data_IF_782090230491
#
_entry.id   IF_782090230491
#
_cell.length_a   1.000
_cell.length_b   1.000
_cell.length_c   1.000
_cell.angle_alpha   90.00
_cell.angle_beta   90.00
_cell.angle_gamma   90.00
#
_symmetry.space_group_name_H-M   'P 1'
#
loop_
_entity.id
_entity.type
_entity.pdbx_description
1 polymer ?
#
# COMPACT_ATOMS: atom_id res chain seq x y z
N UNK A 1 50.79 -20.07 20.39
CA UNK A 1 49.20 -20.44 19.86
C UNK A 1 49.03 -19.07 20.55
N UNK A 2 48.35 -18.10 19.99
CA UNK A 2 47.75 -16.64 20.80
C UNK A 2 45.63 -17.11 20.57
N UNK A 3 44.87 -17.29 21.25
CA UNK A 3 43.66 -17.52 21.35
C UNK A 3 43.09 -15.88 21.45
N UNK A 4 43.13 -15.15 20.69
CA UNK A 4 42.19 -13.45 20.75
C UNK A 4 40.43 -14.43 20.95
N UNK A 5 40.01 -14.24 22.37
CA UNK A 5 38.82 -14.24 22.62
C UNK A 5 38.34 -12.89 22.04
N UNK A 6 37.46 -13.16 20.85
CA UNK A 6 36.63 -12.17 20.33
C UNK A 6 35.34 -11.84 21.31
N UNK A 7 35.68 -10.87 21.73
CA UNK A 7 34.40 -9.81 22.79
C UNK A 7 33.36 -9.18 21.97
N UNK A 8 32.52 -10.39 21.78
CA UNK A 8 31.45 -9.88 20.87
C UNK A 8 31.10 -8.62 21.58
N UNK A 9 31.05 -7.16 20.77
CA UNK A 9 30.37 -6.06 21.13
C UNK A 9 28.84 -5.92 21.42
N UNK A 10 28.96 -5.51 23.02
CA UNK A 10 27.61 -5.69 23.29
C UNK A 10 26.38 -4.24 22.84
N UNK A 11 26.97 -3.82 21.68
CA UNK A 11 26.39 -2.36 21.37
C UNK A 11 26.25 -2.39 19.57
N UNK A 12 26.38 -4.25 19.11
CA UNK A 12 25.54 -4.32 18.26
C UNK A 12 24.14 -4.08 17.79
N UNK A 13 23.93 -2.89 17.98
CA UNK A 13 22.31 -2.72 17.87
C UNK A 13 21.64 -3.16 16.79
N UNK A 14 20.48 -3.55 17.21
CA UNK A 14 19.55 -4.90 16.49
C UNK A 14 19.83 -4.25 14.97
N UNK A 15 20.25 -5.41 14.09
CA UNK A 15 20.75 -4.93 12.54
C UNK A 15 19.45 -4.60 11.71
N UNK A 16 19.18 -2.95 11.36
CA UNK A 16 18.35 -2.96 10.79
C UNK A 16 18.58 -4.31 9.41
N UNK A 17 17.50 -4.60 8.96
CA UNK A 17 17.76 -5.59 7.91
C UNK A 17 17.25 -4.68 6.93
N UNK A 18 18.32 -4.68 5.96
CA UNK A 18 18.34 -3.87 4.82
C UNK A 18 17.10 -4.07 4.04
N UNK A 19 16.38 -3.18 3.99
CA UNK A 19 14.76 -3.08 3.29
C UNK A 19 14.85 -3.47 1.50
N UNK A 20 14.53 -4.48 1.50
CA UNK A 20 14.31 -5.08 0.17
C UNK A 20 13.99 -3.44 -0.78
N UNK A 21 14.83 -3.62 -1.76
CA UNK A 21 14.54 -1.82 -2.98
C UNK A 21 13.14 -1.91 -3.66
N UNK A 22 12.61 -3.05 -3.84
CA UNK A 22 11.10 -3.49 -4.32
C UNK A 22 10.14 -3.01 -3.09
N UNK A 23 10.24 -2.95 -1.62
CA UNK A 23 9.84 -2.70 -0.87
C UNK A 23 9.55 -1.36 -0.30
N UNK A 24 11.01 -0.74 -0.54
CA UNK A 24 11.03 0.51 -0.41
C UNK A 24 10.97 1.66 -1.51
N UNK A 25 10.23 0.95 -2.96
CA UNK A 25 9.93 1.35 -3.83
C UNK A 25 8.59 1.77 -4.08
N UNK A 26 7.78 0.86 -3.19
CA UNK A 26 6.49 0.69 -3.45
C UNK A 26 6.28 1.47 -2.09
N UNK A 27 6.50 1.49 -0.88
CA UNK A 27 6.42 2.53 0.12
C UNK A 27 6.94 3.69 -0.30
N UNK A 28 7.78 4.63 -0.61
CA UNK A 28 7.66 5.81 -1.07
C UNK A 28 6.96 5.61 -2.68
N UNK A 29 6.29 4.64 -3.45
CA UNK A 29 5.52 5.31 -4.80
C UNK A 29 3.74 5.07 -3.94
N UNK A 30 3.53 5.16 -3.00
CA UNK A 30 2.73 5.08 -2.50
C UNK A 30 2.22 6.48 -2.10
N UNK A 31 3.53 7.30 -1.59
CA UNK A 31 2.81 8.42 -0.75
C UNK A 31 2.06 9.61 -1.99
N UNK A 32 2.36 9.55 -2.80
CA UNK A 32 1.71 10.07 -4.02
C UNK A 32 0.34 10.14 -4.28
N UNK A 33 0.42 8.72 -4.20
CA UNK A 33 -1.02 8.05 -3.92
C UNK A 33 -1.91 8.32 -3.03
N UNK A 34 -1.20 8.55 -1.49
CA UNK A 34 -1.94 9.13 -0.81
C UNK A 34 -2.85 10.01 -1.21
N UNK A 35 -2.11 11.53 -1.29
CA UNK A 35 -2.08 12.88 -1.73
C UNK A 35 -3.30 12.98 -2.82
N UNK A 36 -3.10 11.66 -4.46
CA UNK A 36 -3.93 12.33 -5.25
C UNK A 36 -5.26 11.26 -4.65
N UNK A 37 -5.43 10.57 -3.08
CA UNK A 37 -6.79 9.99 -2.81
C UNK A 37 -7.27 11.00 -1.80
N UNK A 38 -6.35 12.03 -1.25
CA UNK A 38 -6.65 12.94 -0.27
C UNK A 38 -6.98 13.86 -1.38
N UNK A 39 -6.86 14.44 -2.26
CA UNK A 39 -6.87 15.32 -2.95
C UNK A 39 -8.64 15.23 -4.12
N UNK A 40 -8.83 14.43 -3.94
CA UNK A 40 -9.76 13.40 -4.88
C UNK A 40 -10.69 13.18 -3.73
N UNK A 41 -10.94 12.66 -2.79
CA UNK A 41 -11.47 12.79 -1.34
C UNK A 41 -12.49 14.05 -1.43
N UNK A 42 -11.25 14.65 -1.17
CA UNK A 42 -12.30 16.13 -0.76
C UNK A 42 -12.68 17.34 -1.50
N UNK A 43 -11.86 17.52 -2.90
CA UNK A 43 -12.33 18.03 -4.28
C UNK A 43 -13.56 17.36 -4.58
N UNK A 44 -13.79 16.48 -4.78
CA UNK A 44 -15.11 15.35 -4.98
C UNK A 44 -16.73 15.52 -4.08
N UNK A 45 -16.02 15.78 -2.71
CA UNK A 45 -16.67 16.30 -1.92
C UNK A 45 -17.07 17.92 -1.66
N UNK A 46 -16.54 18.60 -2.34
CA UNK A 46 -16.97 20.09 -2.83
C UNK A 46 -17.16 20.22 -4.29
N UNK A 47 -17.71 19.16 -4.67
CA UNK A 47 -18.22 18.91 -6.27
C UNK A 47 -16.93 20.11 -7.24
N UNK A 48 -16.12 19.98 -6.62
CA UNK A 48 -14.94 20.66 -7.30
C UNK A 48 -14.44 19.53 -8.82
N UNK A 49 -14.34 19.98 -10.20
CA UNK A 49 -14.24 18.98 -11.67
C UNK A 49 -12.80 18.08 -11.42
N UNK A 50 -11.70 18.72 -10.27
CA UNK A 50 -10.25 17.89 -10.08
C UNK A 50 -10.47 16.49 -9.63
N UNK A 51 -11.86 16.30 -9.08
CA UNK A 51 -11.99 14.82 -8.22
C UNK A 51 -11.58 13.94 -9.56
N UNK A 52 -12.36 13.72 -10.71
CA UNK A 52 -12.31 13.29 -11.67
C UNK A 52 -10.63 12.60 -11.82
N UNK A 53 -9.78 13.52 -12.13
CA UNK A 53 -8.33 13.38 -12.78
C UNK A 53 -7.69 12.98 -11.68
N UNK A 54 -7.68 13.38 -10.67
CA UNK A 54 -6.83 13.13 -9.33
C UNK A 54 -7.15 11.65 -8.55
N UNK A 55 -8.28 11.26 -8.31
CA UNK A 55 -8.98 10.17 -8.71
C UNK A 55 -8.61 9.24 -9.59
N UNK A 56 -8.93 9.44 -10.83
CA UNK A 56 -8.53 8.59 -11.90
C UNK A 56 -7.21 8.40 -11.65
N UNK A 57 -5.92 8.98 -11.55
CA UNK A 57 -4.62 8.86 -11.69
C UNK A 57 -4.28 8.32 -10.88
N UNK A 58 -4.86 8.18 -8.78
CA UNK A 58 -4.40 8.13 -8.31
C UNK A 58 -4.76 6.40 -8.14
N UNK A 59 -6.08 5.85 -9.11
CA UNK A 59 -6.45 4.49 -8.74
C UNK A 59 -5.71 3.88 -9.55
N UNK A 60 -5.23 4.38 -10.91
CA UNK A 60 -4.91 3.50 -11.75
C UNK A 60 -2.86 3.49 -11.31
N UNK A 61 -2.64 4.40 -10.72
CA UNK A 61 -1.14 4.34 -9.68
C UNK A 61 -1.27 3.17 -8.88
N UNK A 62 -2.36 3.08 -8.26
CA UNK A 62 -2.01 2.16 -6.86
C UNK A 62 -2.69 0.97 -7.32
N UNK A 63 -3.62 0.52 -8.60
CA UNK A 63 -3.40 -0.56 -9.27
C UNK A 63 -2.45 -1.26 -9.65
N UNK A 64 -1.50 -0.37 -10.50
CA UNK A 64 -0.13 -0.69 -11.47
C UNK A 64 0.65 -1.09 -10.01
N UNK A 65 0.66 -0.75 -9.03
CA UNK A 65 1.67 -0.66 -7.73
C UNK A 65 1.14 -1.96 -7.47
N UNK A 66 -0.08 -2.31 -7.02
CA UNK A 66 -0.53 -3.24 -6.34
C UNK A 66 -0.65 -4.41 -7.24
N UNK A 67 -0.99 -4.33 -8.38
CA UNK A 67 -0.56 -5.43 -9.34
C UNK A 67 0.74 -6.19 -9.86
N UNK A 68 1.64 -5.02 -9.77
CA UNK A 68 3.01 -5.64 -10.05
C UNK A 68 3.68 -5.77 -8.74
N UNK A 69 3.43 -5.32 -7.87
CA UNK A 69 3.90 -6.58 -6.54
C UNK A 69 3.39 -7.51 -6.08
N UNK A 70 2.23 -7.67 -6.25
CA UNK A 70 1.20 -9.11 -6.32
C UNK A 70 2.38 -10.06 -6.93
N UNK A 71 2.05 -9.70 -8.11
CA UNK A 71 3.43 -10.69 -9.12
C UNK A 71 3.84 -10.82 -9.30
N UNK A 72 4.99 -9.89 -8.72
CA UNK A 72 6.39 -9.95 -8.29
C UNK A 72 6.14 -11.02 -7.23
N UNK A 73 5.85 -11.12 -6.05
CA UNK A 73 5.35 -11.93 -4.67
C UNK A 73 5.00 -13.02 -5.47
N UNK A 74 4.24 -13.56 -6.36
CA UNK A 74 3.84 -15.11 -6.92
C UNK A 74 4.71 -15.67 -7.73
N UNK A 75 5.38 -14.90 -8.36
CA UNK A 75 6.70 -15.30 -9.31
C UNK A 75 7.75 -15.54 -9.01
N UNK A 76 7.91 -16.19 -7.38
CA UNK A 76 9.02 -16.40 -6.77
C UNK A 76 10.35 -15.00 -6.30
N UNK A 77 9.53 -14.10 -7.01
CA UNK A 77 10.69 -12.41 -6.02
C UNK A 77 10.55 -12.60 -4.58
N UNK A 78 11.76 -13.58 -4.13
CA UNK A 78 11.92 -13.83 -2.96
C UNK A 78 12.76 -12.84 -2.63
N UNK A 79 11.98 -12.51 -1.14
CA UNK A 79 12.64 -11.39 -0.40
C UNK A 79 14.04 -11.89 0.32
N UNK A 80 15.13 -11.97 -0.52
CA UNK A 80 16.34 -12.15 -0.43
C UNK A 80 16.76 -13.62 0.30
N UNK A 81 16.32 -14.65 0.26
CA UNK A 81 16.77 -16.08 1.06
C UNK A 81 16.77 -15.91 1.75
N UNK A 82 16.21 -15.00 2.74
CA UNK A 82 16.18 -14.95 4.57
C UNK A 82 14.70 -15.52 4.44
N UNK A 83 14.10 -16.62 4.49
CA UNK A 83 12.96 -16.44 5.97
C UNK A 83 13.34 -15.62 6.86
N UNK A 84 12.78 -14.21 6.65
CA UNK A 84 12.06 -13.59 7.62
C UNK A 84 11.52 -14.78 8.84
N UNK A 85 12.52 -14.72 9.86
CA UNK A 85 11.92 -15.58 11.13
C UNK A 85 10.71 -14.74 11.31
N UNK A 86 9.52 -14.47 10.97
CA UNK A 86 8.35 -14.45 10.85
C UNK A 86 7.61 -14.56 11.95
N UNK A 87 7.90 -14.34 13.20
CA UNK A 87 6.62 -14.70 14.00
C UNK A 87 5.20 -14.80 13.53
N UNK A 88 4.80 -15.62 14.49
CA UNK A 88 3.50 -16.20 13.26
C UNK A 88 2.29 -15.01 13.22
N UNK A 89 2.72 -13.92 14.22
CA UNK A 89 2.47 -12.56 13.97
C UNK A 89 2.25 -11.72 13.01
N UNK A 90 3.48 -11.76 12.06
CA UNK A 90 3.63 -11.08 11.21
C UNK A 90 3.06 -11.58 9.75
N UNK A 91 2.99 -13.19 10.10
CA UNK A 91 2.61 -13.78 8.62
C UNK A 91 0.54 -13.37 8.20
N UNK A 92 0.22 -13.47 10.07
CA UNK A 92 -1.27 -13.10 10.37
C UNK A 92 -1.40 -11.63 9.78
N UNK A 93 -0.64 -11.05 10.24
CA UNK A 93 -0.20 -9.32 9.57
C UNK A 93 -0.30 -9.39 8.01
N UNK A 94 0.35 -10.20 7.29
CA UNK A 94 0.56 -10.09 5.62
C UNK A 94 -0.49 -10.74 5.05
N UNK A 95 -1.39 -11.86 6.18
CA UNK A 95 -2.42 -12.17 5.18
C UNK A 95 -3.61 -11.50 5.61
N UNK A 96 -4.11 -10.85 6.55
CA UNK A 96 -4.99 -10.00 6.52
C UNK A 96 -4.85 -8.83 5.78
N UNK A 97 -3.89 -8.43 5.87
CA UNK A 97 -3.67 -6.55 4.98
C UNK A 97 -3.75 -7.36 3.32
N UNK A 98 -3.23 -8.32 3.38
CA UNK A 98 -3.17 -9.00 1.49
C UNK A 98 -4.88 -9.31 1.53
N UNK A 99 -5.85 -9.51 2.44
CA UNK A 99 -7.24 -9.89 2.29
C UNK A 99 -7.82 -8.47 1.69
N UNK A 100 -7.01 -7.42 3.47
CA UNK A 100 -7.81 -6.04 2.66
C UNK A 100 -7.67 -5.65 1.53
N UNK A 101 -5.64 -5.49 0.85
CA UNK A 101 -5.60 -5.20 -0.69
C UNK A 101 -6.82 -5.68 -1.60
N UNK A 102 -7.04 -7.04 -1.26
CA UNK A 102 -7.84 -7.22 -2.24
C UNK A 102 -9.30 -6.41 -2.61
N UNK A 103 -9.82 -6.35 -0.78
CA UNK A 103 -10.91 -5.71 -1.33
C UNK A 103 -10.82 -4.02 -1.25
N UNK A 104 -9.88 -3.43 -1.14
CA UNK A 104 -9.45 -1.85 -1.76
C UNK A 104 -9.69 -2.40 -3.31
N UNK A 105 -8.63 -3.40 -4.06
CA UNK A 105 -8.56 -3.47 -5.52
C UNK A 105 -10.07 -2.98 -5.70
N UNK A 106 -10.95 -4.18 -4.92
CA UNK A 106 -12.26 -4.31 -5.92
C UNK A 106 -12.98 -2.91 -5.78
N UNK A 107 -12.83 -2.37 -4.99
CA UNK A 107 -13.46 -0.94 -4.70
C UNK A 107 -13.13 -0.14 -5.21
N UNK A 108 -11.65 -0.19 -6.13
CA UNK A 108 -10.76 0.85 -6.69
C UNK A 108 -11.33 0.62 -8.27
N UNK A 109 -11.41 -0.50 -8.28
CA UNK A 109 -12.19 -1.10 -9.99
C UNK A 109 -13.38 -0.36 -10.08
N UNK A 110 -14.70 -0.84 -8.83
CA UNK A 110 -15.89 -0.50 -8.78
C UNK A 110 -15.41 1.13 -9.04
N UNK A 111 -15.16 1.92 -8.41
CA UNK A 111 -14.85 3.42 -8.25
C UNK A 111 -14.58 3.97 -9.82
N UNK A 112 -13.48 3.32 -10.45
CA UNK A 112 -13.37 3.63 -11.56
C UNK A 112 -14.34 3.53 -12.69
N UNK A 113 -14.99 1.88 -13.27
CA UNK A 113 -16.09 1.88 -13.72
C UNK A 113 -17.37 3.02 -13.62
N UNK A 114 -17.69 3.23 -11.95
CA UNK A 114 -18.64 4.05 -11.97
C UNK A 114 -18.47 5.11 -11.94
N UNK A 115 -17.27 5.38 -12.10
CA UNK A 115 -16.81 7.27 -12.30
C UNK A 115 -16.96 7.27 -14.30
N UNK A 116 -16.19 6.35 -14.41
CA UNK A 116 -16.25 6.39 -16.42
C UNK A 116 -18.20 6.47 -16.88
N UNK A 117 -18.44 5.57 -15.91
CA UNK A 117 -19.70 5.61 -16.28
C UNK A 117 -20.47 6.73 -15.85
N UNK A 118 -20.29 7.42 -14.61
CA UNK A 118 -21.09 9.19 -14.64
C UNK A 118 -20.77 9.81 -15.38
N UNK A 119 -19.28 9.84 -16.09
CA UNK A 119 -19.17 10.88 -16.84
C UNK A 119 -19.90 11.00 -18.36
N UNK A 120 -20.07 10.06 -18.45
CA UNK A 120 -20.78 9.54 -19.78
C UNK A 120 -22.62 9.53 -19.60
N UNK A 121 -22.74 9.59 -18.80
CA UNK A 121 -24.42 9.91 -18.40
C UNK A 121 -24.88 11.14 -17.28
N UNK A 122 -24.92 12.39 -17.39
CA UNK A 122 -25.38 13.51 -17.09
C UNK A 122 -26.14 12.92 -15.90
N UNK A 123 -26.57 12.17 -15.49
CA UNK A 123 -26.43 11.61 -13.86
C UNK A 123 -25.94 11.03 -13.06
N UNK A 124 -26.42 11.31 -11.71
CA UNK A 124 -25.84 11.15 -10.37
C UNK A 124 -25.63 9.80 -10.21
N UNK A 125 -24.12 9.79 -9.88
CA UNK A 125 -24.03 7.91 -9.23
C UNK A 125 -24.30 7.79 -8.19
N UNK A 126 -25.34 7.43 -7.31
CA UNK A 126 -25.69 6.65 -6.02
C UNK A 126 -24.48 5.90 -5.20
N UNK A 127 -24.11 5.13 -6.34
CA UNK A 127 -23.06 4.04 -5.59
C UNK A 127 -21.76 4.69 -5.53
N UNK A 128 -21.31 5.24 -6.74
CA UNK A 128 -19.94 5.86 -6.27
C UNK A 128 -19.77 7.10 -5.42
N UNK A 129 -21.20 7.63 -4.80
CA UNK A 129 -21.08 8.62 -3.77
C UNK A 129 -21.08 7.59 -2.37
N UNK A 130 -21.66 6.45 -2.68
CA UNK A 130 -22.08 5.73 -1.11
C UNK A 130 -20.77 4.99 -0.79
N UNK A 131 -19.49 4.39 -2.24
CA UNK A 131 -18.29 3.61 -1.79
C UNK A 131 -17.13 4.80 -1.41
N UNK A 132 -17.32 6.28 -2.29
CA UNK A 132 -16.03 6.74 -1.84
C UNK A 132 -15.64 7.05 -0.56
N UNK A 133 -16.66 7.07 0.68
CA UNK A 133 -15.61 7.31 1.73
C UNK A 133 -15.22 5.76 2.63
N UNK A 134 -16.17 4.71 2.15
CA UNK A 134 -15.50 3.12 2.08
C UNK A 134 -13.76 2.97 1.51
N UNK A 135 -13.81 3.10 -0.04
CA UNK A 135 -12.24 2.99 -0.20
C UNK A 135 -11.53 4.15 0.09
N UNK A 136 -11.75 5.33 0.75
CA UNK A 136 -11.08 6.21 1.25
C UNK A 136 -10.49 6.16 3.08
N UNK A 137 -11.50 5.27 3.43
CA UNK A 137 -11.11 5.38 4.86
C UNK A 137 -10.25 3.69 4.79
N UNK A 138 -10.39 2.49 3.64
CA UNK A 138 -10.00 1.31 3.83
C UNK A 138 -8.47 1.46 3.24
N UNK A 139 -8.69 1.93 2.32
CA UNK A 139 -7.28 2.35 1.42
C UNK A 139 -6.11 3.06 2.44
N UNK A 140 -6.27 3.98 3.28
CA UNK A 140 -5.57 4.80 4.11
C UNK A 140 -5.35 3.95 5.28
N UNK A 141 -5.94 3.03 5.67
CA UNK A 141 -5.90 2.29 7.03
C UNK A 141 -5.20 1.32 6.33
N UNK A 142 -5.15 0.90 5.35
CA UNK A 142 -3.95 0.19 4.37
C UNK A 142 -3.27 0.81 4.27
N UNK A 143 -2.88 1.74 3.54
CA UNK A 143 -1.83 2.20 3.63
C UNK A 143 -1.04 2.25 5.21
N UNK A 144 -1.01 3.08 5.87
CA UNK A 144 -0.59 3.17 7.16
C UNK A 144 -0.20 1.98 8.18
N UNK A 145 -1.04 1.11 8.09
CA UNK A 145 -0.32 0.30 8.42
C UNK A 145 0.36 -0.52 7.90
N UNK A 146 0.52 -0.32 6.44
CA UNK A 146 1.36 -0.99 5.03
C UNK A 146 3.03 -0.05 6.07
N UNK A 147 3.09 1.04 5.75
CA UNK A 147 4.25 2.03 6.44
C UNK A 147 4.86 1.80 7.68
N UNK A 148 3.74 1.45 8.72
CA UNK A 148 3.74 1.33 9.98
C UNK A 148 4.42 -0.16 9.93
N UNK A 149 4.47 -1.03 9.25
CA UNK A 149 5.45 -2.81 9.69
C UNK A 149 6.56 -2.08 9.07
N UNK A 150 6.76 -1.34 7.47
CA UNK A 150 7.68 -0.99 6.60
C UNK A 150 8.74 -0.20 7.48
N UNK A 151 8.31 0.74 8.20
CA UNK A 151 9.12 1.58 8.75
C UNK A 151 10.00 0.72 10.53
N UNK A 152 8.82 0.46 10.99
CA UNK A 152 8.83 -0.52 12.20
C UNK A 152 10.28 -1.72 12.22
N UNK A 153 10.08 -2.24 10.53
CA UNK A 153 10.92 -3.62 10.39
C UNK A 153 12.15 -3.40 10.35
N UNK A 154 12.13 -1.77 8.80
CA UNK A 154 13.36 -1.46 7.77
C UNK A 154 14.21 -0.24 8.27
N UNK A 155 13.27 0.47 9.59
CA UNK A 155 14.23 1.88 9.68
C UNK A 155 14.59 2.03 10.83
N UNK A 156 13.90 0.89 12.22
CA UNK A 156 13.38 1.33 13.33
C UNK A 156 14.27 -0.35 13.92
#
# INVERSE_FOLDING_TARGET
>A
MNGKIRVEDPHSAQSMTDAPWISTFIATALIPVAILFTHAYISGRENLSYHRWTGMIGILWDLTLSIFYMAYRSFGGEIEGSKLDIEGLMIAYFAIHGIIAIIVIGLEITMLITGVYSQRKTKFNALHTKLSPYLYIVWFMAFISGEAVYVGYYLL
#
